data_IF_425215865119
#
_entry.id   IF_425215865119
#
_cell.length_a   1.000
_cell.length_b   1.000
_cell.length_c   1.000
_cell.angle_alpha   90.00
_cell.angle_beta   90.00
_cell.angle_gamma   90.00
#
_symmetry.space_group_name_H-M   'P 1'
#
loop_
_entity.id
_entity.type
_entity.pdbx_description
1 polymer ?
#
# COMPACT_ATOMS: atom_id res chain seq x y z
N UNK A 1 3.39 17.36 50.40
CA UNK A 1 2.64 17.53 49.02
C UNK A 1 3.15 17.33 48.07
N UNK A 2 4.56 18.27 47.84
CA UNK A 2 4.97 18.75 46.40
C UNK A 2 6.00 17.77 45.66
N UNK A 3 6.62 16.74 46.68
CA UNK A 3 7.17 15.41 46.06
C UNK A 3 6.00 14.46 44.92
N UNK A 4 5.40 14.34 45.66
CA UNK A 4 3.79 13.33 45.08
C UNK A 4 3.50 14.05 43.79
N UNK A 5 3.29 15.58 43.59
CA UNK A 5 2.87 16.66 42.56
C UNK A 5 4.14 16.49 41.37
N UNK A 6 5.12 16.70 41.73
CA UNK A 6 6.70 16.33 41.19
C UNK A 6 6.66 14.89 40.03
N UNK A 7 6.41 13.73 40.94
CA UNK A 7 6.38 12.68 40.36
C UNK A 7 5.56 12.67 39.42
N UNK A 8 4.27 12.75 39.52
CA UNK A 8 2.86 12.97 38.76
C UNK A 8 2.98 14.35 37.60
N UNK A 9 3.60 15.05 37.40
CA UNK A 9 3.55 15.71 36.31
C UNK A 9 4.85 15.40 35.70
N UNK A 10 5.94 14.93 36.31
CA UNK A 10 7.26 13.80 35.30
C UNK A 10 6.43 12.68 34.74
N UNK A 11 5.65 11.93 35.42
CA UNK A 11 5.12 10.86 34.71
C UNK A 11 4.38 11.42 33.39
N UNK A 12 3.46 12.68 33.47
CA UNK A 12 2.73 12.94 32.39
C UNK A 12 3.53 13.42 31.27
N UNK A 13 4.96 14.03 31.58
CA UNK A 13 5.05 14.78 30.40
C UNK A 13 6.36 12.91 29.71
N UNK A 14 6.61 11.95 30.86
CA UNK A 14 7.39 10.97 29.86
C UNK A 14 5.85 10.29 29.10
N UNK A 15 4.98 10.24 29.70
CA UNK A 15 3.33 9.64 28.98
C UNK A 15 3.40 10.42 27.45
N UNK A 16 3.08 12.09 27.71
CA UNK A 16 2.81 12.61 26.54
C UNK A 16 4.37 12.35 25.05
N UNK A 17 5.58 12.57 26.11
CA UNK A 17 6.73 12.49 25.46
C UNK A 17 6.89 11.55 24.13
N UNK A 18 6.79 10.47 24.92
CA UNK A 18 6.87 8.83 24.79
C UNK A 18 5.66 8.41 23.57
N UNK A 19 4.28 9.15 23.37
CA UNK A 19 3.59 8.95 22.51
C UNK A 19 3.68 9.24 21.24
N UNK A 20 4.68 9.87 20.93
CA UNK A 20 4.84 10.65 19.61
C UNK A 20 5.29 9.88 18.44
N UNK A 21 5.60 8.82 18.54
CA UNK A 21 7.06 8.09 17.33
C UNK A 21 6.10 6.69 17.58
N UNK A 22 4.92 6.73 16.52
CA UNK A 22 4.40 5.88 15.42
C UNK A 22 3.59 5.93 14.21
N UNK A 23 3.87 7.14 13.72
CA UNK A 23 3.91 6.94 12.22
C UNK A 23 5.34 6.30 11.19
N UNK A 24 4.30 5.26 10.99
CA UNK A 24 5.04 4.61 9.76
C UNK A 24 5.56 5.25 8.91
N UNK A 25 6.79 5.30 8.51
CA UNK A 25 7.48 6.44 7.11
C UNK A 25 6.76 6.20 6.02
N UNK A 26 5.68 6.96 5.35
CA UNK A 26 5.05 6.91 4.16
C UNK A 26 6.09 6.66 3.18
N UNK A 27 5.99 5.58 2.27
CA UNK A 27 6.82 5.09 1.01
C UNK A 27 5.73 5.82 -0.35
N UNK A 28 6.70 7.24 -0.59
CA UNK A 28 6.08 7.97 -1.64
C UNK A 28 5.99 7.10 -2.81
N UNK A 29 4.99 6.76 -3.39
CA UNK A 29 4.53 6.31 -4.81
C UNK A 29 5.84 6.97 -5.46
N UNK A 30 6.40 6.11 -6.94
CA UNK A 30 7.48 6.38 -7.54
C UNK A 30 7.05 7.24 -8.79
N UNK A 31 7.83 8.94 -8.57
CA UNK A 31 7.49 9.95 -9.66
C UNK A 31 7.56 9.18 -11.24
N UNK A 32 8.05 8.36 -11.30
CA UNK A 32 8.64 7.54 -12.89
C UNK A 32 8.32 6.21 -12.62
N UNK A 33 6.94 5.66 -13.48
CA UNK A 33 7.19 4.27 -13.53
C UNK A 33 8.52 3.43 -13.96
N UNK A 34 8.74 1.86 -13.83
CA UNK A 34 10.10 1.14 -14.62
C UNK A 34 9.74 1.36 -15.87
N UNK A 35 10.41 0.58 -16.30
CA UNK A 35 10.72 0.01 -18.40
C UNK A 35 9.56 -0.83 -18.31
N UNK A 36 8.61 -0.28 -19.12
CA UNK A 36 7.09 -0.72 -19.19
C UNK A 36 6.04 -0.40 -18.87
N UNK A 37 6.54 0.55 -17.64
CA UNK A 37 4.89 0.82 -16.56
C UNK A 37 5.04 2.67 -17.21
N UNK A 38 4.29 2.90 -16.73
CA UNK A 38 3.82 4.57 -16.57
C UNK A 38 2.68 4.92 -15.28
N UNK A 39 3.87 5.94 -13.98
CA UNK A 39 3.47 6.33 -13.12
C UNK A 39 2.41 7.29 -13.89
N UNK A 40 0.94 7.15 -13.60
CA UNK A 40 -0.35 8.11 -13.61
C UNK A 40 -0.29 8.92 -12.17
N UNK A 41 -1.39 9.96 -12.40
CA UNK A 41 -1.33 10.76 -11.51
C UNK A 41 -3.22 9.71 -10.89
N UNK A 42 -3.85 10.28 -9.65
CA UNK A 42 -5.63 9.67 -9.36
C UNK A 42 -6.36 10.23 -10.24
N UNK A 43 -6.42 11.32 -11.03
CA UNK A 43 -7.05 12.04 -11.71
C UNK A 43 -7.04 11.20 -13.24
N UNK A 44 -6.04 10.74 -13.78
CA UNK A 44 -5.84 10.44 -15.06
C UNK A 44 -5.81 8.29 -15.00
N UNK A 45 -5.80 8.14 -13.37
CA UNK A 45 -6.34 6.75 -12.98
C UNK A 45 -7.60 6.17 -13.17
N UNK A 46 -8.21 7.63 -12.80
CA UNK A 46 -9.74 7.48 -12.43
C UNK A 46 -10.58 7.65 -13.67
N UNK A 47 -10.33 8.53 -15.13
CA UNK A 47 -10.21 8.36 -16.06
C UNK A 47 -10.01 7.33 -16.83
N UNK A 48 -8.60 6.64 -16.93
CA UNK A 48 -8.41 5.34 -17.26
C UNK A 48 -9.55 4.11 -16.98
N UNK A 49 -9.80 4.28 -15.35
CA UNK A 49 -11.02 3.08 -14.89
C UNK A 49 -12.50 3.55 -15.75
N UNK A 50 -12.60 4.52 -16.01
CA UNK A 50 -13.90 5.13 -16.46
C UNK A 50 -14.14 4.45 -17.77
N UNK A 51 -13.00 4.80 -18.67
CA UNK A 51 -12.09 3.73 -19.94
C UNK A 51 -12.35 2.94 -20.06
N UNK A 52 -12.31 2.17 -19.16
CA UNK A 52 -12.28 0.39 -19.28
C UNK A 52 -11.11 -0.07 -18.35
N UNK A 53 -10.23 0.53 -18.64
CA UNK A 53 -9.04 -0.27 -17.76
C UNK A 53 -9.18 -0.94 -16.40
N UNK A 54 -8.84 -2.30 -16.43
CA UNK A 54 -8.54 -3.22 -14.86
C UNK A 54 -7.81 -2.30 -14.18
N UNK A 55 -8.56 -2.25 -12.70
CA UNK A 55 -7.79 -2.61 -11.91
C UNK A 55 -7.30 -3.54 -11.17
N UNK A 56 -5.98 -3.44 -10.91
CA UNK A 56 -5.29 -4.16 -9.82
C UNK A 56 -5.10 -3.91 -8.47
N UNK A 57 -5.07 -4.23 -7.53
CA UNK A 57 -4.81 -4.01 -6.12
C UNK A 57 -3.57 -5.08 -5.94
N UNK A 58 -2.40 -4.90 -5.74
CA UNK A 58 -0.92 -4.84 -5.84
C UNK A 58 -0.79 -4.86 -3.32
N UNK A 59 -1.66 -5.02 -3.30
CA UNK A 59 -1.67 -5.06 -1.82
C UNK A 59 -1.02 -6.24 -0.38
N UNK A 60 0.45 -6.11 -0.01
CA UNK A 60 0.68 -6.65 0.49
C UNK A 60 -0.23 -7.72 1.81
N UNK A 61 -1.18 -6.99 2.29
CA UNK A 61 -1.89 -7.31 3.14
C UNK A 61 -3.51 -7.57 2.54
N UNK A 62 -3.97 -8.75 2.26
CA UNK A 62 -5.51 -8.47 2.06
C UNK A 62 -6.65 -7.85 2.93
N UNK A 63 -6.20 -7.50 4.21
CA UNK A 63 -6.81 -6.56 5.13
C UNK A 63 -7.30 -5.28 4.50
N UNK A 64 -6.18 -4.44 3.71
CA UNK A 64 -6.32 -3.55 3.02
C UNK A 64 -7.25 -3.42 2.02
N UNK A 65 -7.40 -4.25 1.16
CA UNK A 65 -8.20 -4.67 0.11
C UNK A 65 -9.05 -4.34 0.73
N UNK A 66 -9.69 -5.22 2.01
CA UNK A 66 -11.59 -5.05 2.43
C UNK A 66 -11.26 -3.97 2.96
N UNK A 67 -10.93 -2.96 3.63
CA UNK A 67 -10.93 -1.59 3.98
C UNK A 67 -11.79 -0.93 3.03
N UNK A 68 -11.92 -0.95 1.51
CA UNK A 68 -12.74 -0.48 0.41
C UNK A 68 -11.55 -0.41 -0.91
N UNK A 69 -11.77 -0.64 -1.86
CA UNK A 69 -11.62 -0.71 -2.82
C UNK A 69 -12.57 0.08 -4.12
N UNK A 70 -11.89 0.42 -5.55
CA UNK A 70 -12.83 0.77 -7.09
C UNK A 70 -13.45 -0.85 -7.12
N UNK A 71 -14.91 -0.41 -7.74
CA UNK A 71 -15.66 -1.29 -8.35
C UNK A 71 -14.79 -2.39 -9.43
N UNK A 72 -14.86 -3.53 -9.09
CA UNK A 72 -14.29 -4.25 -10.39
C UNK A 72 -12.69 -4.42 -10.28
N UNK A 73 -12.20 -4.26 -8.98
CA UNK A 73 -11.07 -3.88 -8.69
C UNK A 73 -10.55 -6.08 -8.40
N UNK A 74 -9.85 -6.18 -9.17
CA UNK A 74 -9.24 -7.41 -8.74
C UNK A 74 -8.07 -7.22 -7.82
N UNK A 75 -8.21 -8.58 -6.98
CA UNK A 75 -6.71 -8.75 -6.04
C UNK A 75 -5.78 -10.02 -6.14
N UNK A 76 -4.45 -9.13 -6.85
CA UNK A 76 -3.92 -10.45 -6.80
C UNK A 76 -2.78 -10.01 -5.53
N UNK A 77 -2.86 -11.07 -4.05
CA UNK A 77 -2.48 -11.48 -3.76
C UNK A 77 -0.71 -11.64 -3.65
N UNK A 78 0.38 -10.59 -3.54
CA UNK A 78 1.29 -11.27 -3.47
C UNK A 78 1.71 -12.11 -2.15
N UNK A 79 1.70 -13.43 -2.10
CA UNK A 79 1.83 -14.27 -1.03
C UNK A 79 3.34 -13.82 -0.62
N UNK A 80 3.57 -12.94 0.09
CA UNK A 80 5.03 -12.65 0.40
C UNK A 80 5.05 -13.74 1.87
N UNK A 81 6.09 -14.31 1.72
CA UNK A 81 6.71 -15.10 3.26
C UNK A 81 6.90 -13.48 4.80
N UNK A 82 6.56 -13.93 5.64
CA UNK A 82 6.50 -12.59 6.71
C UNK A 82 7.10 -11.37 6.56
N UNK A 83 8.60 -11.22 5.86
CA UNK A 83 9.46 -10.55 5.07
C UNK A 83 8.61 -9.72 3.92
N UNK A 84 7.80 -9.22 3.85
CA UNK A 84 7.40 -8.73 2.63
C UNK A 84 7.48 -7.08 2.06
N UNK A 85 9.46 -7.00 2.92
CA UNK A 85 9.96 -5.90 2.44
C UNK A 85 10.95 -6.47 1.29
N UNK A 86 11.49 -7.41 1.06
CA UNK A 86 12.68 -7.81 0.79
C UNK A 86 12.19 -7.65 -1.16
N UNK A 87 13.31 -6.69 -1.21
CA UNK A 87 12.98 -5.98 -2.84
C UNK A 87 13.86 -6.79 -3.95
N UNK A 88 14.73 -8.10 -3.03
CA UNK A 88 14.99 -9.03 -3.88
C UNK A 88 15.08 -10.49 -4.29
N UNK A 89 13.47 -10.42 -3.96
CA UNK A 89 12.73 -11.95 -3.77
C UNK A 89 12.74 -12.14 -5.27
N UNK A 90 13.13 -13.59 -5.85
CA UNK A 90 13.00 -13.83 -7.13
C UNK A 90 11.59 -13.85 -7.75
N UNK A 91 11.50 -13.44 -8.61
CA UNK A 91 10.17 -13.94 -9.11
C UNK A 91 9.27 -15.29 -9.42
N UNK A 92 10.62 -16.10 -9.54
CA UNK A 92 9.94 -17.35 -9.30
C UNK A 92 9.53 -17.99 -7.79
N UNK A 93 9.76 -17.23 -6.92
CA UNK A 93 9.19 -17.54 -5.44
C UNK A 93 7.91 -16.99 -5.18
N UNK A 94 7.44 -16.02 -6.08
CA UNK A 94 6.18 -15.39 -5.96
C UNK A 94 5.26 -16.10 -6.81
N UNK A 95 4.13 -16.69 -6.13
CA UNK A 95 3.23 -16.68 -6.67
C UNK A 95 1.97 -15.95 -7.19
N UNK A 96 1.29 -15.66 -8.42
CA UNK A 96 0.47 -14.60 -8.77
C UNK A 96 -0.35 -15.29 -9.70
N UNK A 97 -1.59 -14.92 -9.06
CA UNK A 97 -2.97 -15.40 -9.52
C UNK A 97 -2.89 -15.04 -11.02
N UNK A 98 -2.17 -14.76 -11.81
CA UNK A 98 -2.21 -14.49 -13.29
C UNK A 98 -3.79 -14.60 -14.02
N UNK A 99 -4.15 -15.86 -13.38
CA UNK A 99 -5.49 -16.19 -14.16
C UNK A 99 -6.35 -15.37 -13.98
N UNK A 100 -6.76 -14.57 -13.19
CA UNK A 100 -7.68 -12.86 -12.90
C UNK A 100 -7.47 -12.28 -13.86
N UNK A 101 -6.17 -12.08 -14.30
CA UNK A 101 -5.71 -11.15 -15.95
C UNK A 101 -6.45 -11.03 -16.65
N UNK A 102 -6.43 -9.64 -17.19
CA UNK A 102 -7.60 -9.82 -18.67
C UNK A 102 -6.66 -10.65 -19.65
N UNK A 103 -8.04 -11.22 -20.52
CA UNK A 103 -7.56 -12.37 -21.69
C UNK A 103 -7.06 -11.52 -22.73
N UNK A 104 -7.37 -10.42 -22.67
CA UNK A 104 -7.41 -9.38 -24.43
C UNK A 104 -6.13 -8.71 -23.25
N UNK A 105 -5.12 -9.12 -24.24
CA UNK A 105 -3.58 -8.21 -23.64
C UNK A 105 -3.49 -6.73 -24.28
N UNK A 106 -4.22 -6.30 -25.07
CA UNK A 106 -4.44 -4.83 -25.03
C UNK A 106 -5.42 -3.75 -23.90
N UNK A 107 -5.80 -5.02 -23.53
CA UNK A 107 -6.55 -3.85 -22.01
C UNK A 107 -5.64 -3.49 -21.10
N UNK A 108 -5.65 -2.19 -20.71
CA UNK A 108 -4.90 -1.25 -19.81
C UNK A 108 -4.97 -1.77 -18.71
N UNK A 109 -4.08 -1.81 -17.94
CA UNK A 109 -3.77 -2.58 -16.16
C UNK A 109 -3.73 -1.39 -16.02
N UNK A 110 -4.17 -0.89 -14.58
CA UNK A 110 -3.82 0.11 -13.44
C UNK A 110 -3.47 -0.45 -12.31
N UNK A 111 -2.08 -0.84 -11.45
CA UNK A 111 -1.38 -1.64 -10.10
C UNK A 111 -2.10 -0.37 -9.01
N UNK A 112 -1.68 -0.51 -8.06
CA UNK A 112 -1.81 0.08 -7.03
C UNK A 112 -1.79 -0.03 -5.62
N UNK A 113 -1.13 0.00 -4.57
CA UNK A 113 -0.80 -0.65 -3.38
C UNK A 113 -1.59 0.16 -2.07
N UNK A 114 -1.90 0.05 -1.03
CA UNK A 114 -1.93 0.77 0.19
C UNK A 114 -1.11 1.77 0.62
N UNK A 115 -0.20 1.73 -0.13
CA UNK A 115 1.29 3.06 0.35
C UNK A 115 0.36 4.45 0.48
N UNK A 116 0.71 5.27 1.43
CA UNK A 116 -0.19 6.41 1.75
C UNK A 116 0.11 7.19 1.07
N UNK A 117 0.36 7.76 -0.27
CA UNK A 117 0.58 8.73 -1.69
C UNK A 117 -0.14 8.11 -2.56
#
# INVERSE_FOLDING_TARGET
MYRKISILILSLLLIVGFSTSGFTAKVPAPEKGGDGFKAVSLEEAKKLHEDGATVVACHSHTTDFMKGHPSGTIHITCLVPKDHKRIDMPLSEVDFDIAQLPKDKNTPIITYCASST
#
